data_IF_022598259361
#
_entry.id   IF_022598259361
#
_cell.length_a   1.000
_cell.length_b   1.000
_cell.length_c   1.000
_cell.angle_alpha   90.00
_cell.angle_beta   90.00
_cell.angle_gamma   90.00
#
_symmetry.space_group_name_H-M   'P 1'
#
loop_
_entity.id
_entity.type
_entity.pdbx_description
1 polymer ?
#
# COMPACT_ATOMS: atom_id res chain seq x y z
N UNK A 1 -21.01 -14.44 -9.59
CA UNK A 1 -19.78 -13.24 -9.05
C UNK A 1 -18.38 -13.79 -9.38
N UNK A 2 -17.84 -12.96 -9.92
CA UNK A 2 -15.85 -13.65 -10.36
C UNK A 2 -15.84 -13.51 -9.03
N UNK A 3 -14.58 -14.57 -9.04
CA UNK A 3 -13.65 -14.92 -7.57
C UNK A 3 -12.65 -13.16 -7.32
N UNK A 4 -12.47 -12.62 -6.37
CA UNK A 4 -11.63 -11.75 -6.23
C UNK A 4 -10.64 -11.81 -6.75
N UNK A 5 -10.14 -13.33 -7.30
CA UNK A 5 -8.92 -13.32 -7.52
C UNK A 5 -9.07 -13.39 -9.44
N UNK A 6 -10.34 -13.17 -9.61
CA UNK A 6 -10.46 -13.39 -11.32
C UNK A 6 -10.58 -12.16 -11.32
N UNK A 7 -11.46 -10.91 -10.28
CA UNK A 7 -11.42 -9.11 -10.34
C UNK A 7 -9.99 -9.08 -10.70
N UNK A 8 -9.00 -9.26 -9.65
CA UNK A 8 -7.70 -8.59 -9.88
C UNK A 8 -6.92 -9.15 -10.88
N UNK A 9 -7.21 -10.05 -11.48
CA UNK A 9 -6.27 -10.41 -12.85
C UNK A 9 -6.99 -9.70 -14.08
N UNK A 10 -8.00 -9.28 -13.44
CA UNK A 10 -8.64 -7.92 -15.23
C UNK A 10 -7.88 -6.75 -15.35
N UNK A 11 -7.55 -6.38 -13.91
CA UNK A 11 -7.17 -4.96 -13.80
C UNK A 11 -5.23 -5.59 -13.78
N UNK A 12 -4.73 -6.17 -13.81
CA UNK A 12 -3.03 -6.76 -13.61
C UNK A 12 -2.87 -7.13 -15.36
N UNK A 13 -4.23 -7.35 -16.36
CA UNK A 13 -4.09 -7.11 -17.55
C UNK A 13 -3.85 -6.34 -18.05
N UNK A 14 -4.36 -4.64 -17.84
CA UNK A 14 -4.67 -3.49 -17.98
C UNK A 14 -2.95 -3.14 -18.36
N UNK A 15 -2.89 -2.56 -19.78
CA UNK A 15 -0.65 -2.49 -20.29
C UNK A 15 -0.34 -1.21 -19.04
N UNK A 16 -0.95 -0.37 -18.67
CA UNK A 16 -0.51 0.60 -17.71
C UNK A 16 -0.10 0.17 -17.21
N UNK A 17 -0.93 -1.06 -15.82
CA UNK A 17 -0.34 -1.66 -14.82
C UNK A 17 0.78 -2.86 -14.97
N UNK A 18 0.17 -3.58 -15.94
CA UNK A 18 0.85 -5.05 -16.35
C UNK A 18 2.51 -4.18 -16.60
N UNK A 19 2.64 -3.30 -17.29
CA UNK A 19 4.47 -2.84 -17.82
C UNK A 19 4.99 -2.37 -16.44
N UNK A 20 3.95 -1.61 -15.35
CA UNK A 20 4.71 -1.61 -14.18
C UNK A 20 4.76 -2.25 -13.31
N UNK A 21 4.14 -3.51 -13.65
CA UNK A 21 4.43 -4.82 -12.57
C UNK A 21 5.73 -5.68 -13.21
N UNK A 22 5.85 -5.68 -14.48
CA UNK A 22 6.54 -6.29 -14.87
C UNK A 22 8.06 -5.74 -14.85
N UNK A 23 8.15 -4.41 -14.91
CA UNK A 23 9.62 -3.29 -14.33
C UNK A 23 9.71 -3.65 -12.86
N UNK A 24 8.87 -3.73 -12.22
CA UNK A 24 9.14 -3.91 -11.12
C UNK A 24 9.91 -5.32 -10.23
N UNK A 25 9.08 -6.53 -10.85
CA UNK A 25 9.53 -7.95 -11.13
C UNK A 25 10.88 -8.18 -11.48
N UNK A 26 10.92 -7.52 -12.72
CA UNK A 26 12.68 -7.68 -13.26
C UNK A 26 13.84 -6.74 -12.60
N UNK A 27 13.55 -5.30 -12.11
CA UNK A 27 14.33 -4.24 -12.21
C UNK A 27 14.33 -3.69 -10.61
N UNK A 28 13.63 -4.40 -9.58
CA UNK A 28 13.50 -4.11 -8.22
C UNK A 28 14.63 -4.40 -7.42
N UNK A 29 15.28 -3.88 -6.93
CA UNK A 29 16.37 -4.39 -6.35
C UNK A 29 16.23 -5.48 -5.08
N UNK A 30 16.82 -6.68 -5.13
CA UNK A 30 16.61 -7.55 -4.13
C UNK A 30 16.65 -7.74 -2.77
N UNK A 31 17.65 -6.62 -2.53
CA UNK A 31 17.52 -6.88 -0.95
C UNK A 31 16.47 -5.80 -0.40
N UNK A 32 15.27 -5.44 -1.18
CA UNK A 32 14.03 -5.02 -0.96
C UNK A 32 13.20 -5.67 -0.85
N UNK A 33 12.89 -6.50 0.51
CA UNK A 33 12.36 -7.82 1.28
C UNK A 33 11.11 -7.75 1.81
N UNK A 34 10.63 -6.45 1.83
CA UNK A 34 9.72 -5.49 2.51
C UNK A 34 8.61 -5.22 0.92
N UNK A 35 9.55 -4.01 0.58
CA UNK A 35 9.28 -3.47 -0.63
C UNK A 35 9.71 -4.25 -1.85
N UNK A 36 8.99 -4.97 -2.31
CA UNK A 36 8.95 -5.82 -3.35
C UNK A 36 8.23 -6.10 -4.24
N UNK A 37 8.15 -6.34 -5.45
CA UNK A 37 6.91 -6.98 -5.76
C UNK A 37 5.79 -7.88 -5.39
N UNK A 38 6.25 -8.67 -4.60
CA UNK A 38 5.10 -9.27 -3.79
C UNK A 38 3.93 -8.72 -2.70
N UNK A 39 4.95 -7.46 -2.04
CA UNK A 39 4.06 -6.27 -1.07
C UNK A 39 3.08 -5.36 -2.42
N UNK A 40 3.57 -4.88 -3.38
CA UNK A 40 2.49 -4.05 -4.48
C UNK A 40 1.46 -4.99 -4.89
N UNK A 41 1.70 -6.76 -5.01
CA UNK A 41 0.55 -7.45 -5.91
C UNK A 41 0.09 -7.59 -4.44
N UNK A 42 0.23 -7.54 -3.08
CA UNK A 42 -0.75 -7.81 -1.88
C UNK A 42 -1.59 -6.45 -1.35
N UNK A 43 -1.07 -5.38 -1.95
CA UNK A 43 -1.33 -3.81 -1.82
C UNK A 43 -2.45 -3.88 -2.99
N UNK A 44 -2.53 -4.33 -3.84
CA UNK A 44 -3.35 -4.42 -5.52
C UNK A 44 -4.57 -5.81 -4.60
N UNK A 45 -4.28 -6.26 -4.26
CA UNK A 45 -5.34 -7.57 -3.75
C UNK A 45 -5.93 -6.93 -2.68
N UNK A 46 -5.63 -6.42 -2.03
CA UNK A 46 -5.76 -5.79 -0.06
C UNK A 46 -6.97 -4.66 -0.93
N UNK A 47 -6.38 -3.58 -1.44
CA UNK A 47 -7.20 -2.27 -1.95
C UNK A 47 -8.33 -2.96 -2.83
N UNK A 48 -8.12 -3.87 -3.36
CA UNK A 48 -9.60 -4.29 -4.37
C UNK A 48 -10.38 -4.75 -3.74
N UNK A 49 -10.50 -5.90 -2.84
CA UNK A 49 -11.44 -6.59 -1.83
C UNK A 49 -11.81 -5.17 -0.60
N UNK A 50 -11.03 -4.58 -0.48
CA UNK A 50 -11.83 -3.25 0.67
C UNK A 50 -12.68 -2.32 -0.14
N UNK A 51 -12.44 -2.17 -1.58
CA UNK A 51 -12.90 -1.46 -2.69
C UNK A 51 -14.79 -1.88 -3.06
N UNK A 52 -13.99 -3.31 -3.01
CA UNK A 52 -15.46 -3.99 -3.56
C UNK A 52 -16.88 -4.41 -2.32
N UNK A 53 -15.93 -4.62 -0.82
CA UNK A 53 -16.82 -4.42 -0.07
C UNK A 53 -17.73 -2.99 -0.24
N UNK A 54 -16.77 -1.74 0.04
CA UNK A 54 -17.72 -0.89 0.44
C UNK A 54 -18.08 -0.56 -1.06
N UNK A 55 -18.32 -1.01 -1.89
CA UNK A 55 -19.26 -0.75 -3.47
C UNK A 55 -18.71 0.28 -4.50
N UNK A 56 -17.23 0.67 -4.53
CA UNK A 56 -16.61 1.98 -5.01
C UNK A 56 -17.03 0.99 -6.66
N UNK A 57 -17.53 2.40 -7.32
CA UNK A 57 -17.51 2.17 -8.97
C UNK A 57 -16.55 1.33 -9.30
N UNK A 58 -16.58 1.22 -10.82
CA UNK A 58 -15.22 0.20 -11.54
C UNK A 58 -14.26 1.43 -12.27
N UNK A 59 -14.38 2.63 -11.91
CA UNK A 59 -13.31 3.37 -12.38
C UNK A 59 -12.90 3.70 -11.13
N UNK A 60 -13.35 3.92 -10.35
CA UNK A 60 -12.36 4.33 -9.08
C UNK A 60 -11.74 2.88 -8.50
N UNK A 61 -12.54 1.80 -8.51
CA UNK A 61 -11.48 0.21 -8.44
C UNK A 61 -10.50 0.65 -9.46
N UNK A 62 -10.55 1.10 -10.63
CA UNK A 62 -9.41 0.94 -11.93
C UNK A 62 -8.42 2.16 -11.46
N UNK A 63 -8.85 3.50 -10.95
CA UNK A 63 -7.89 4.07 -10.61
C UNK A 63 -7.02 3.95 -9.00
N UNK A 64 -8.03 3.10 -8.39
CA UNK A 64 -6.69 2.77 -7.34
C UNK A 64 -6.23 1.55 -7.53
N UNK A 65 -6.48 0.56 -8.51
CA UNK A 65 -5.51 -0.41 -8.82
C UNK A 65 -4.35 0.17 -9.74
N UNK A 66 -4.71 1.43 -10.40
CA UNK A 66 -3.14 1.73 -11.18
C UNK A 66 -2.57 2.66 -9.72
N UNK A 67 -3.25 3.16 -8.48
CA UNK A 67 -2.31 3.90 -7.57
C UNK A 67 -1.47 2.60 -6.98
N UNK A 68 -2.16 1.63 -6.47
CA UNK A 68 -1.53 0.55 -5.52
C UNK A 68 -0.43 0.11 -6.60
N UNK A 69 -0.12 0.03 -7.96
CA UNK A 69 0.56 -0.47 -8.67
C UNK A 69 1.78 0.45 -8.92
N UNK A 70 1.79 1.83 -8.83
CA UNK A 70 2.67 2.46 -8.55
C UNK A 70 3.17 2.78 -7.25
N UNK A 71 2.53 2.60 -5.99
CA UNK A 71 2.73 3.65 -4.97
C UNK A 71 4.38 3.61 -4.43
N UNK A 72 4.99 2.01 -4.57
CA UNK A 72 5.89 1.96 -4.36
C UNK A 72 7.33 1.79 -5.77
N UNK A 73 6.64 2.45 -6.96
CA UNK A 73 7.44 2.17 -7.83
C UNK A 73 8.74 3.33 -7.85
N UNK A 74 8.50 4.10 -7.17
CA UNK A 74 10.05 4.77 -6.70
C UNK A 74 11.16 4.21 -5.82
N UNK A 75 11.03 2.82 -5.52
CA UNK A 75 12.07 2.01 -5.14
C UNK A 75 13.25 1.81 -6.41
N UNK A 76 12.78 1.42 -7.43
CA UNK A 76 13.02 1.40 -9.21
C UNK A 76 14.08 2.58 -8.98
N UNK A 77 14.27 3.46 -8.52
CA UNK A 77 14.97 4.58 -8.87
C UNK A 77 16.13 5.00 -7.22
N UNK A 78 15.22 5.01 -6.26
CA UNK A 78 15.74 5.46 -4.59
C UNK A 78 14.48 5.18 -3.98
N UNK A 79 15.79 4.66 -2.70
CA UNK A 79 14.63 4.60 -1.80
C UNK A 79 13.98 5.63 -0.62
N UNK A 80 14.75 6.52 -0.13
CA UNK A 80 14.07 7.87 0.71
C UNK A 80 12.96 8.80 -0.54
N UNK A 81 12.27 8.66 -0.08
CA UNK A 81 11.05 9.47 -0.49
C UNK A 81 10.68 8.79 -2.04
N UNK A 82 10.59 7.60 -1.96
CA UNK A 82 9.79 7.37 -3.63
C UNK A 82 8.64 7.24 -3.65
N UNK A 83 7.79 8.11 -3.52
CA UNK A 83 6.61 8.25 -3.55
C UNK A 83 5.94 9.45 -4.32
N UNK A 84 7.24 10.42 -4.35
CA UNK A 84 7.11 11.58 -5.45
C UNK A 84 7.19 10.87 -6.69
N UNK A 85 8.23 10.22 -7.27
CA UNK A 85 8.72 9.39 -7.94
C UNK A 85 7.48 7.94 -8.48
N UNK A 86 7.12 7.82 -7.67
CA UNK A 86 5.94 6.47 -7.92
C UNK A 86 5.22 7.50 -8.35
N UNK A 87 4.50 8.64 -7.80
CA UNK A 87 3.11 9.36 -8.11
C UNK A 87 3.56 10.37 -9.62
N UNK A 88 4.81 10.70 -9.84
CA UNK A 88 5.23 11.24 -11.10
C UNK A 88 4.81 10.15 -12.65
N UNK A 89 5.56 8.59 -12.02
CA UNK A 89 5.86 7.81 -12.91
C UNK A 89 3.83 7.12 -13.48
N UNK A 90 3.38 7.20 -12.57
CA UNK A 90 1.81 6.75 -12.84
C UNK A 90 1.26 8.19 -13.35
N UNK A 91 1.45 9.48 -13.09
CA UNK A 91 0.68 10.37 -13.73
C UNK A 91 1.65 10.29 -15.65
N UNK A 92 2.87 10.21 -15.70
CA UNK A 92 3.51 9.80 -16.73
C UNK A 92 2.86 8.96 -17.92
N UNK A 93 3.22 7.82 -17.27
CA UNK A 93 1.95 6.61 -17.87
C UNK A 93 0.63 6.59 -18.31
N UNK A 94 0.03 7.67 -16.79
CA UNK A 94 -1.68 8.17 -17.58
C UNK A 94 -1.55 9.10 -17.98
N UNK A 95 -0.70 9.63 -18.34
CA UNK A 95 -0.81 10.50 -19.76
C UNK A 95 -0.50 10.51 -20.98
N UNK A 96 0.22 9.27 -20.67
CA UNK A 96 0.63 8.38 -22.40
C UNK A 96 -0.61 7.91 -23.04
N UNK A 97 -0.93 7.16 -21.78
CA UNK A 97 -1.92 6.07 -22.56
C UNK A 97 -3.42 7.27 -23.29
N UNK A 98 -3.49 8.52 -22.95
CA UNK A 98 -4.46 9.14 -23.27
C UNK A 98 -5.60 8.82 -22.78
N UNK A 99 -6.10 7.93 -22.20
CA UNK A 99 -7.84 7.27 -21.28
C UNK A 99 -8.35 7.96 -20.33
N UNK A 100 -7.19 8.67 -19.32
CA UNK A 100 -7.39 9.72 -18.29
C UNK A 100 -7.11 10.82 -18.39
N UNK A 101 -8.46 11.64 -17.61
CA UNK A 101 -8.60 13.20 -17.67
C UNK A 101 -7.50 13.72 -16.81
N UNK A 102 -7.28 14.88 -16.21
CA UNK A 102 -6.15 15.49 -16.05
C UNK A 102 -6.82 15.32 -14.35
N UNK A 103 -8.03 15.55 -13.92
CA UNK A 103 -8.44 15.48 -12.46
C UNK A 103 -8.29 13.92 -12.21
N UNK A 104 -8.46 12.86 -13.05
CA UNK A 104 -8.10 11.62 -12.46
C UNK A 104 -6.48 11.18 -11.94
N UNK A 105 -5.49 12.35 -13.26
CA UNK A 105 -3.87 11.53 -12.90
C UNK A 105 -3.61 12.34 -11.69
N UNK A 106 -4.41 13.83 -11.60
CA UNK A 106 -3.85 14.28 -10.42
C UNK A 106 -4.29 13.63 -9.28
N UNK A 107 -5.28 12.47 -9.29
CA UNK A 107 -6.38 12.00 -8.42
C UNK A 107 -4.97 10.67 -7.53
N UNK A 108 -4.53 9.85 -8.42
CA UNK A 108 -3.80 9.32 -8.98
C UNK A 108 -2.75 9.36 -8.11
N UNK A 109 -2.13 10.67 -8.82
CA UNK A 109 -0.46 11.27 -8.02
C UNK A 109 -0.88 11.59 -6.58
N UNK A 110 -2.19 12.06 -6.02
CA UNK A 110 -2.40 12.52 -4.68
C UNK A 110 -2.58 11.37 -3.64
N UNK A 111 -3.01 10.14 -4.14
CA UNK A 111 -3.60 8.77 -3.63
C UNK A 111 -1.98 8.44 -3.34
N UNK A 112 -1.22 8.24 -4.06
CA UNK A 112 0.39 7.73 -4.16
C UNK A 112 1.00 8.33 -2.84
N UNK A 113 1.26 10.17 -3.13
CA UNK A 113 2.02 10.68 -1.98
C UNK A 113 1.63 10.75 -0.77
N UNK A 114 -0.45 10.07 -0.72
CA UNK A 114 -1.01 10.25 1.06
C UNK A 114 -0.18 8.67 1.36
N UNK A 115 0.17 8.16 0.46
CA UNK A 115 0.96 6.64 1.36
C UNK A 115 2.28 7.03 1.94
N UNK A 116 2.85 8.44 2.31
CA UNK A 116 3.88 8.97 2.55
C UNK A 116 3.11 8.44 3.94
N UNK A 117 4.14 8.26 5.15
CA UNK A 117 4.05 8.13 6.50
C UNK A 117 4.52 9.88 7.06
N UNK A 118 3.80 10.30 7.89
CA UNK A 118 3.61 11.45 8.73
C UNK A 118 5.00 11.59 9.65
N UNK A 119 5.50 11.97 9.86
CA UNK A 119 6.49 12.44 10.93
C UNK A 119 5.71 12.62 12.51
N UNK A 120 4.71 13.44 12.13
CA UNK A 120 3.92 14.04 13.44
C UNK A 120 2.27 13.18 13.22
N UNK A 121 1.20 13.30 14.37
CA UNK A 121 0.30 13.48 14.03
C UNK A 121 -0.57 12.21 13.60
N UNK A 122 -1.33 11.69 13.18
CA UNK A 122 -1.60 10.53 12.54
C UNK A 122 -0.77 10.10 11.37
N UNK A 123 -0.58 8.85 11.13
CA UNK A 123 0.43 7.96 10.37
C UNK A 123 -0.06 7.92 9.06
N UNK A 124 -0.72 8.67 8.68
CA UNK A 124 -1.34 8.82 7.00
C UNK A 124 -1.89 9.55 6.77
N UNK A 125 -2.24 10.53 5.78
CA UNK A 125 -3.51 11.12 5.65
C UNK A 125 -4.21 11.33 4.45
N UNK A 126 -5.33 11.21 4.57
CA UNK A 126 -5.85 10.83 2.94
C UNK A 126 -6.65 12.44 2.44
N UNK A 127 -6.21 12.51 1.38
CA UNK A 127 -6.05 13.93 0.75
C UNK A 127 -7.43 13.56 -0.18
N UNK A 128 -7.50 12.44 -0.81
CA UNK A 128 -8.53 12.69 -1.82
C UNK A 128 -9.80 11.76 -1.69
N UNK A 129 -10.89 11.45 -1.73
CA UNK A 129 -11.58 10.09 -1.22
C UNK A 129 -11.31 9.20 -1.73
N UNK A 130 -10.84 9.26 -2.73
CA UNK A 130 -9.93 7.12 -2.99
C UNK A 130 -8.84 6.77 -1.76
N UNK A 131 -7.98 7.76 -1.27
CA UNK A 131 -6.91 7.64 -0.56
C UNK A 131 -6.92 6.38 0.73
N UNK A 132 -8.21 6.35 1.42
CA UNK A 132 -8.66 5.31 2.57
C UNK A 132 -8.17 4.18 1.95
N UNK A 133 -8.69 3.70 0.95
CA UNK A 133 -8.52 2.72 0.30
C UNK A 133 -7.33 1.89 0.13
N UNK A 134 -6.45 2.66 -0.71
CA UNK A 134 -5.13 2.75 -0.65
C UNK A 134 -4.42 2.29 1.29
N UNK A 135 -4.34 3.89 1.18
CA UNK A 135 -4.01 3.47 2.48
C UNK A 135 -3.88 2.47 3.73
N UNK A 136 -5.32 2.07 3.55
CA UNK A 136 -5.81 1.45 4.37
C UNK A 136 -5.16 -0.64 3.57
N UNK A 137 -4.91 -0.48 2.55
CA UNK A 137 -4.31 -1.60 2.12
C UNK A 137 -2.99 -1.80 2.01
N UNK A 138 -1.98 -0.71 1.99
CA UNK A 138 -0.72 -0.48 1.79
C UNK A 138 -0.62 -1.23 3.77
N UNK A 139 -1.29 -0.51 4.44
CA UNK A 139 -1.14 -0.86 6.35
C UNK A 139 -1.33 -2.39 6.21
N UNK A 140 -2.36 -2.86 5.77
CA UNK A 140 -3.16 -3.77 6.16
C UNK A 140 -2.46 -4.66 6.90
N UNK A 141 -1.30 -5.21 6.82
CA UNK A 141 -0.36 -6.27 7.59
C UNK A 141 -0.91 -6.24 8.89
N UNK A 142 -0.76 -4.56 9.40
CA UNK A 142 -0.52 -4.09 10.50
C UNK A 142 -1.96 -4.83 11.72
N UNK A 143 -3.54 -5.11 11.00
CA UNK A 143 -4.40 -6.07 10.97
C UNK A 143 -4.81 -7.45 10.36
N UNK A 144 -3.39 -8.23 10.35
CA UNK A 144 -3.60 -9.56 9.71
C UNK A 144 -2.59 -10.29 10.34
N UNK A 145 -2.86 -11.83 10.48
CA UNK A 145 -2.20 -12.97 11.08
C UNK A 145 -0.54 -12.67 10.50
N UNK A 146 -0.36 -12.22 8.74
CA UNK A 146 1.38 -12.39 8.34
C UNK A 146 1.98 -10.89 9.19
N UNK A 147 1.17 -10.11 10.50
CA UNK A 147 1.66 -8.73 10.78
C UNK A 147 3.39 -8.92 11.06
N UNK A 148 3.85 -10.03 12.08
CA UNK A 148 4.87 -10.35 12.54
C UNK A 148 5.92 -11.00 11.92
N UNK A 149 5.58 -11.46 10.61
CA UNK A 149 6.36 -11.78 9.39
C UNK A 149 6.41 -10.27 8.58
N UNK A 150 6.13 -9.56 8.33
CA UNK A 150 5.94 -8.17 7.52
C UNK A 150 7.38 -7.33 8.20
N UNK A 151 6.63 -7.31 10.03
CA UNK A 151 7.76 -6.75 10.40
C UNK A 151 9.28 -7.28 10.54
N UNK A 152 9.35 -8.48 10.37
CA UNK A 152 10.48 -8.99 10.44
C UNK A 152 11.20 -8.32 9.09
N UNK A 153 10.76 -8.95 7.96
CA UNK A 153 10.99 -8.27 6.56
C UNK A 153 11.10 -6.56 6.93
N UNK A 154 10.72 -6.17 7.06
CA UNK A 154 10.45 -4.52 7.08
C UNK A 154 12.21 -4.34 8.05
N UNK A 155 12.19 -5.27 9.31
CA UNK A 155 13.60 -5.13 10.08
C UNK A 155 15.13 -5.40 9.24
N UNK A 156 14.61 -6.48 8.48
CA UNK A 156 16.01 -7.02 7.46
C UNK A 156 15.88 -6.04 6.85
N UNK A 157 15.13 -5.46 5.63
CA UNK A 157 15.49 -4.63 4.69
C UNK A 157 16.11 -2.82 5.16
N UNK A 158 15.67 -3.18 6.48
CA UNK A 158 16.02 -1.58 7.17
C UNK A 158 17.87 -1.86 7.26
N UNK A 159 17.89 -2.95 7.47
CA UNK A 159 19.21 -3.49 8.26
C UNK A 159 19.17 -3.58 10.15
N UNK A 160 17.96 -3.05 10.25
CA UNK A 160 17.66 -2.49 12.03
C UNK A 160 17.49 -3.90 12.76
N UNK A 161 18.12 -4.09 13.91
CA UNK A 161 17.74 -5.19 14.58
C UNK A 161 15.94 -5.34 14.95
N UNK A 162 15.59 -6.60 14.95
CA UNK A 162 13.91 -6.26 15.30
C UNK A 162 13.75 -5.78 16.58
N UNK A 163 14.41 -6.00 17.26
CA UNK A 163 14.31 -5.47 19.13
C UNK A 163 14.09 -3.66 18.73
N UNK A 164 14.83 -2.92 17.93
CA UNK A 164 15.23 -2.17 17.60
C UNK A 164 13.97 -1.62 16.98
N UNK A 165 13.57 -2.20 16.15
CA UNK A 165 12.37 -2.00 15.25
C UNK A 165 10.77 -1.63 15.90
N UNK A 166 10.66 -2.59 17.06
CA UNK A 166 9.84 -2.93 17.99
C UNK A 166 9.11 -1.55 18.63
N UNK A 167 9.69 -0.60 18.95
CA UNK A 167 9.35 0.75 19.23
C UNK A 167 9.00 1.58 18.45
N UNK A 168 9.65 1.43 17.47
CA UNK A 168 9.01 2.20 16.24
C UNK A 168 7.57 1.67 15.29
N UNK A 169 7.40 0.08 15.45
CA UNK A 169 6.28 0.14 14.75
C UNK A 169 5.04 -0.20 15.89
N UNK A 170 5.44 -0.14 17.25
CA UNK A 170 4.34 -0.16 18.46
C UNK A 170 4.23 1.76 18.37
N UNK A 171 4.74 2.65 18.19
CA UNK A 171 4.60 4.18 17.73
C UNK A 171 3.67 3.95 16.25
N UNK A 172 3.73 3.25 15.09
CA UNK A 172 2.85 3.53 14.11
C UNK A 172 1.85 3.01 14.36
N UNK A 173 1.66 1.91 14.79
CA UNK A 173 0.62 1.41 15.36
C UNK A 173 -0.63 2.28 16.29
N UNK A 174 0.15 2.69 17.14
CA UNK A 174 -0.68 3.74 18.13
C UNK A 174 -0.98 4.88 17.48
N UNK A 175 -0.44 5.38 16.12
CA UNK A 175 -0.64 6.93 15.37
C UNK A 175 -1.68 6.42 14.14
N UNK A 176 -1.62 4.95 13.77
CA UNK A 176 -2.32 4.73 12.78
C UNK A 176 -3.89 4.42 13.23
N UNK A 177 -5.18 4.75 12.13
CA UNK A 177 -6.40 4.36 12.17
C UNK A 177 -6.81 3.98 10.76
N UNK A 178 -7.91 3.33 10.45
CA UNK A 178 -8.06 2.77 9.63
C UNK A 178 -9.25 3.71 8.90
N UNK A 179 -9.18 3.90 7.70
CA UNK A 179 -10.03 5.35 7.26
C UNK A 179 -10.96 4.82 6.59
N UNK A 180 -11.17 3.77 5.82
CA UNK A 180 -12.24 3.31 5.11
C UNK A 180 -13.32 2.18 6.36
N UNK A 181 -14.65 2.20 5.41
CA UNK A 181 -15.47 1.52 6.41
C UNK A 181 -14.75 -0.15 6.56
N UNK A 182 -14.56 -0.65 5.39
CA UNK A 182 -13.62 -2.12 4.86
C UNK A 182 -12.58 -2.03 5.73
N UNK A 183 -11.95 -1.63 6.01
CA UNK A 183 -10.86 -1.55 6.63
C UNK A 183 -10.88 -1.76 7.98
N UNK A 184 -11.73 -0.82 8.34
CA UNK A 184 -12.09 -0.84 9.79
C UNK A 184 -13.20 -1.75 10.15
N UNK A 185 -14.01 -2.45 9.55
CA UNK A 185 -14.70 -3.43 9.79
C UNK A 185 -13.49 -5.06 9.87
N UNK A 186 -12.69 -4.82 8.81
CA UNK A 186 -12.11 -6.50 8.40
C UNK A 186 -10.47 -6.27 9.71
N UNK A 187 -10.25 -5.32 9.49
CA UNK A 187 -8.54 -4.99 10.71
C UNK A 187 -8.86 -4.62 11.98
N UNK A 188 -9.90 -3.86 12.57
CA UNK A 188 -9.48 -3.42 14.23
C UNK A 188 -9.13 -4.39 14.97
N UNK A 189 -9.89 -5.56 14.90
CA UNK A 189 -9.91 -6.77 15.73
C UNK A 189 -8.48 -7.34 15.80
N UNK A 190 -7.97 -7.67 14.73
CA UNK A 190 -6.79 -8.43 14.73
C UNK A 190 -5.62 -7.16 14.98
N UNK A 191 -5.64 -5.99 14.51
CA UNK A 191 -4.57 -5.30 14.76
C UNK A 191 -4.48 -5.00 16.10
N UNK A 192 -5.30 -4.90 17.05
CA UNK A 192 -5.50 -4.69 18.42
C UNK A 192 -4.75 -5.59 18.84
N UNK A 193 -4.83 -7.00 18.51
CA UNK A 193 -3.94 -8.73 18.84
C UNK A 193 -3.31 -8.32 18.82
N UNK A 194 -2.32 -7.36 17.50
CA UNK A 194 -1.41 -7.79 17.42
C UNK A 194 -0.35 -6.60 17.83
N UNK A 195 -1.24 -5.83 18.09
CA UNK A 195 -0.50 -4.69 19.08
C UNK A 195 -0.56 -5.51 20.56
N UNK A 196 -1.14 -6.02 21.11
CA UNK A 196 -1.04 -6.72 22.21
C UNK A 196 0.22 -7.72 21.79
N UNK A 197 0.13 -8.44 21.31
CA UNK A 197 1.23 -9.31 21.04
C UNK A 197 2.73 -8.95 20.74
N UNK A 198 2.45 -7.60 20.23
CA UNK A 198 3.79 -6.84 20.06
C UNK A 198 4.43 -6.41 21.74
N UNK A 199 3.48 -5.72 22.12
CA UNK A 199 3.99 -5.87 23.68
C UNK A 199 4.48 -6.77 24.48
N UNK A 200 3.89 -7.75 24.45
CA UNK A 200 4.75 -9.03 24.54
C UNK A 200 6.53 -8.98 24.43
N UNK A 201 6.61 -8.81 23.16
CA UNK A 201 7.92 -8.92 22.66
C UNK A 201 8.90 -7.70 23.10
N UNK A 202 8.10 -6.66 23.63
CA UNK A 202 8.49 -5.32 24.23
C UNK A 202 9.43 -5.45 25.64
N UNK A 203 9.06 -6.56 26.48
CA UNK A 203 9.06 -6.47 27.56
C UNK A 203 10.77 -6.82 28.26
N UNK A 204 11.34 -5.98 28.71
CA UNK A 204 12.85 -5.92 29.03
C UNK A 204 13.35 -6.80 30.16
#
# INVERSE_FOLDING_TARGET
MATSMESLQQYIKQPLISNMLSKMDSELDKSLTYHCYGHTLDVMKQALALAEIDDLSEQERLLLMIAAAFHDAGFLLQRPKNEPIGAEMAREAMLASKEFSVEEQEMVWQMIMDTQLNAEGPAQTARTHLSPWLLDADLANLGRDDFWHKTTLLSEEMQIPIEEMLPFTHTLMGRHGWLSPAGQLLFSEKKQQNLDFLMTKMVW
#
